data_IF_242337425648
#
_entry.id   IF_242337425648
#
_cell.length_a   1.000
_cell.length_b   1.000
_cell.length_c   1.000
_cell.angle_alpha   90.00
_cell.angle_beta   90.00
_cell.angle_gamma   90.00
#
_symmetry.space_group_name_H-M   'P 1'
#
loop_
_entity.id
_entity.type
_entity.pdbx_description
1 polymer ?
#
# COMPACT_ATOMS: atom_id res chain seq x y z
N UNK A 1 -16.70 -5.73 18.99
CA UNK A 1 -16.87 -6.06 17.69
C UNK A 1 -16.18 -5.78 16.49
N UNK A 2 -16.40 -4.28 16.14
CA UNK A 2 -15.95 -3.86 15.00
C UNK A 2 -14.41 -3.48 14.99
N UNK A 3 -13.42 -3.29 16.14
CA UNK A 3 -12.06 -3.02 16.27
C UNK A 3 -11.10 -4.26 15.96
N UNK A 4 -12.06 -5.36 16.08
CA UNK A 4 -11.28 -6.74 15.78
C UNK A 4 -11.67 -6.69 14.40
N UNK A 5 -12.54 -6.80 13.79
CA UNK A 5 -12.75 -6.70 11.98
C UNK A 5 -11.99 -6.03 11.44
N UNK A 6 -11.45 -4.67 12.02
CA UNK A 6 -10.73 -3.94 11.21
C UNK A 6 -9.28 -4.34 11.44
N UNK A 7 -9.10 -4.75 12.46
CA UNK A 7 -7.73 -5.31 12.59
C UNK A 7 -6.89 -6.56 11.83
N UNK A 8 -8.71 -7.36 11.58
CA UNK A 8 -8.50 -8.46 10.73
C UNK A 8 -8.37 -8.22 8.82
N UNK A 9 -8.75 -7.19 8.55
CA UNK A 9 -8.84 -6.59 7.33
C UNK A 9 -7.82 -5.74 6.89
N UNK A 10 -7.03 -4.89 7.81
CA UNK A 10 -5.66 -4.65 8.32
C UNK A 10 -4.63 -5.39 8.05
N UNK A 11 -4.64 -6.68 8.74
CA UNK A 11 -3.55 -7.44 8.06
C UNK A 11 -3.77 -8.26 7.17
N UNK A 12 -5.10 -8.91 6.32
CA UNK A 12 -5.02 -9.30 5.31
C UNK A 12 -4.82 -8.30 4.29
N UNK A 13 -4.56 -7.28 4.23
CA UNK A 13 -4.43 -5.85 3.23
C UNK A 13 -2.91 -5.92 2.79
N UNK A 14 -2.02 -5.82 4.42
CA UNK A 14 -1.01 -6.07 4.43
C UNK A 14 -0.04 -7.55 3.99
N UNK A 15 -0.76 -8.50 4.40
CA UNK A 15 -0.49 -9.79 3.20
C UNK A 15 -0.54 -9.69 1.87
N UNK A 16 -1.90 -8.90 1.80
CA UNK A 16 -1.96 -8.75 0.30
C UNK A 16 -0.96 -8.15 -0.44
N UNK A 17 -0.38 -7.39 0.21
CA UNK A 17 0.66 -6.31 -0.04
C UNK A 17 1.89 -6.89 -0.47
N UNK A 18 2.30 -7.80 1.09
CA UNK A 18 3.43 -8.52 0.80
C UNK A 18 3.68 -9.64 -0.53
N UNK A 19 2.17 -10.33 -0.91
CA UNK A 19 2.25 -11.17 -1.93
C UNK A 19 2.46 -10.56 -2.60
N UNK A 20 1.86 -9.52 -3.02
CA UNK A 20 1.91 -8.32 -4.62
C UNK A 20 3.73 -8.41 -4.78
N UNK A 21 4.29 -7.82 -3.33
CA UNK A 21 5.21 -7.56 -3.83
C UNK A 21 6.56 -8.70 -4.07
N UNK A 22 6.18 -9.96 -2.84
CA UNK A 22 6.47 -10.87 -3.61
C UNK A 22 6.54 -11.69 -5.26
N UNK A 23 5.14 -11.72 -5.72
CA UNK A 23 4.91 -11.94 -6.71
C UNK A 23 5.62 -11.23 -7.79
N UNK A 24 5.58 -9.67 -7.42
CA UNK A 24 6.44 -8.52 -8.27
C UNK A 24 7.59 -8.66 -8.75
N UNK A 25 8.75 -9.62 -7.69
CA UNK A 25 10.18 -10.44 -7.84
C UNK A 25 10.08 -10.99 -8.76
N UNK A 26 8.92 -11.93 -9.10
CA UNK A 26 9.06 -13.39 -9.79
C UNK A 26 9.09 -12.71 -11.69
N UNK A 27 8.17 -11.81 -11.44
CA UNK A 27 8.18 -11.29 -13.02
C UNK A 27 8.75 -10.79 -13.65
N UNK A 28 9.51 -11.68 -14.17
CA UNK A 28 11.25 -11.16 -14.85
C UNK A 28 11.08 -10.68 -16.38
N UNK A 29 11.73 -9.87 -17.11
CA UNK A 29 12.28 -8.60 -18.37
C UNK A 29 12.66 -7.67 -17.56
N UNK A 30 13.41 -7.18 -18.49
CA UNK A 30 14.12 -5.98 -18.13
C UNK A 30 13.29 -4.54 -17.49
N UNK A 31 11.56 -4.52 -18.80
CA UNK A 31 10.87 -3.60 -17.98
C UNK A 31 9.61 -3.57 -17.00
N UNK A 32 9.27 -4.78 -17.67
CA UNK A 32 8.02 -5.34 -17.00
C UNK A 32 8.33 -5.23 -15.03
N UNK A 33 9.37 -5.74 -14.48
CA UNK A 33 9.97 -5.75 -13.60
C UNK A 33 9.82 -4.80 -12.50
N UNK A 34 10.32 -3.84 -13.16
CA UNK A 34 10.28 -2.38 -12.60
C UNK A 34 8.99 -1.33 -12.35
N UNK A 35 8.05 -1.91 -13.40
CA UNK A 35 7.19 -1.21 -13.10
C UNK A 35 5.66 -2.13 -12.58
N UNK A 36 6.04 -3.51 -12.77
CA UNK A 36 5.20 -3.78 -11.26
C UNK A 36 5.51 -3.97 -9.76
N UNK A 37 6.89 -3.90 -9.87
CA UNK A 37 7.70 -3.60 -8.08
C UNK A 37 7.56 -2.53 -7.83
N UNK A 38 6.85 -1.27 -8.94
CA UNK A 38 6.56 -0.49 -8.63
C UNK A 38 5.00 -0.17 -7.85
N UNK A 39 4.56 -0.63 -8.63
CA UNK A 39 2.86 -1.05 -8.13
C UNK A 39 2.91 -2.16 -6.50
N UNK A 40 3.37 -3.03 -6.70
CA UNK A 40 3.83 -3.68 -5.67
C UNK A 40 3.61 -2.92 -4.37
N UNK A 41 5.10 -1.79 -4.34
CA UNK A 41 5.10 -1.23 -3.67
C UNK A 41 4.37 -0.13 -2.93
N UNK A 42 3.40 -0.05 -4.41
CA UNK A 42 2.08 0.88 -3.20
C UNK A 42 0.86 0.23 -2.96
N UNK A 43 0.83 -1.34 -3.20
CA UNK A 43 -0.08 -1.94 -2.24
C UNK A 43 0.44 -2.33 -1.33
N UNK A 44 1.70 -2.62 -1.16
CA UNK A 44 2.03 -2.71 -0.18
C UNK A 44 1.87 -1.34 1.02
N UNK A 45 2.24 -0.16 0.56
CA UNK A 45 2.17 1.11 1.17
C UNK A 45 0.52 0.94 2.01
N UNK A 46 -0.16 0.83 0.79
CA UNK A 46 -1.36 0.68 1.37
C UNK A 46 -2.20 0.12 2.26
N UNK A 47 -1.50 -1.13 2.44
CA UNK A 47 -2.03 -2.05 3.69
C UNK A 47 -1.25 -1.63 5.01
N UNK A 48 0.14 -1.09 4.68
CA UNK A 48 0.82 -0.55 6.01
C UNK A 48 0.32 0.74 6.31
N UNK A 49 -0.52 1.38 5.45
CA UNK A 49 -1.36 2.61 5.80
C UNK A 49 -2.49 2.54 6.90
N UNK A 50 -3.68 1.26 6.48
CA UNK A 50 -4.31 1.13 7.08
C UNK A 50 -3.84 0.45 8.64
N UNK A 51 -2.73 -0.37 8.84
CA UNK A 51 -2.72 -1.35 9.79
C UNK A 51 -2.00 -0.03 10.33
N UNK A 52 -1.00 1.41 10.36
CA UNK A 52 -0.35 2.12 10.75
C UNK A 52 -1.38 3.17 12.22
N UNK A 53 -2.58 3.28 11.10
CA UNK A 53 -3.53 4.35 11.52
C UNK A 53 -4.20 3.70 13.10
N UNK A 54 -4.80 1.96 12.93
CA UNK A 54 -5.04 1.18 13.68
C UNK A 54 -4.12 1.18 15.11
N UNK A 55 -2.85 0.84 14.58
CA UNK A 55 -1.54 1.08 15.35
C UNK A 55 -1.53 2.44 16.09
N UNK A 56 -1.60 3.46 15.65
CA UNK A 56 -1.72 4.74 16.63
C UNK A 56 -2.86 4.94 17.51
N UNK A 57 -3.77 4.88 16.30
CA UNK A 57 -5.05 4.84 17.16
C UNK A 57 -5.37 4.16 18.43
N UNK A 58 -5.13 3.17 18.45
CA UNK A 58 -4.93 1.73 20.01
C UNK A 58 -3.98 1.85 20.75
N UNK A 59 -2.88 2.11 20.39
CA UNK A 59 -1.66 2.76 21.27
C UNK A 59 -1.13 4.12 21.79
N UNK A 60 -1.89 4.59 21.01
CA UNK A 60 -1.89 6.17 21.63
C UNK A 60 -3.19 7.23 21.41
N UNK A 61 -4.29 6.83 22.05
CA UNK A 61 -5.08 7.24 22.03
C UNK A 61 -5.49 8.80 22.45
N UNK A 62 -4.31 9.23 22.74
CA UNK A 62 -4.18 10.64 23.21
C UNK A 62 -3.83 11.37 21.74
N UNK A 63 -3.68 11.01 21.06
CA UNK A 63 -3.16 11.33 19.59
C UNK A 63 -4.03 12.12 19.05
N UNK A 64 -4.10 13.46 18.62
CA UNK A 64 -4.59 14.28 18.15
C UNK A 64 -5.63 13.48 16.30
N UNK A 65 -6.52 13.17 16.48
CA UNK A 65 -7.66 12.42 15.77
C UNK A 65 -7.12 13.16 13.90
N UNK A 66 -7.37 14.63 14.21
CA UNK A 66 -7.17 14.71 12.88
C UNK A 66 -5.79 15.23 11.95
N UNK A 67 -5.08 15.13 13.17
CA UNK A 67 -3.17 14.48 12.75
C UNK A 67 -3.38 13.03 12.22
N UNK A 68 -3.73 12.16 12.71
CA UNK A 68 -3.85 10.79 12.30
C UNK A 68 -4.42 10.27 11.02
N UNK A 69 -5.31 11.08 10.94
CA UNK A 69 -6.36 10.95 9.63
C UNK A 69 -5.49 11.66 8.02
N UNK A 70 -5.16 12.65 8.96
CA UNK A 70 -3.95 13.38 7.51
C UNK A 70 -2.96 12.79 7.25
N UNK A 71 -2.03 12.22 8.23
CA UNK A 71 -0.92 11.21 7.78
C UNK A 71 -1.46 9.63 7.48
N UNK A 72 -2.44 9.52 7.34
CA UNK A 72 -3.29 8.27 6.96
C UNK A 72 -3.54 8.71 5.49
N UNK A 73 -4.09 9.66 4.94
CA UNK A 73 -4.63 10.33 3.67
C UNK A 73 -3.41 10.64 3.34
N UNK A 74 -2.58 11.32 3.17
CA UNK A 74 -1.08 11.56 2.40
C UNK A 74 -0.17 10.13 2.85
N UNK A 75 -0.17 8.82 3.33
CA UNK A 75 0.08 7.60 3.02
C UNK A 75 -0.67 7.23 1.84
N UNK A 76 -1.88 7.02 1.81
CA UNK A 76 -2.80 6.52 0.85
C UNK A 76 -2.79 7.23 -0.52
N UNK A 77 -2.27 8.40 -0.45
CA UNK A 77 -2.22 9.28 -1.87
C UNK A 77 -0.48 9.22 -2.49
N UNK A 78 0.16 8.88 -1.19
CA UNK A 78 1.55 8.28 -1.98
C UNK A 78 1.45 7.05 -2.40
N UNK A 79 0.55 5.76 -2.13
CA UNK A 79 0.95 4.54 -2.34
C UNK A 79 -0.03 4.74 -3.34
N UNK A 80 -1.04 5.55 -3.65
CA UNK A 80 -1.83 5.62 -4.98
C UNK A 80 -0.83 5.70 -5.88
N UNK A 81 -0.25 7.40 -5.67
CA UNK A 81 0.58 7.82 -6.73
C UNK A 81 1.93 6.17 -7.12
N UNK A 82 2.40 5.70 -6.70
CA UNK A 82 3.35 5.03 -6.53
C UNK A 82 2.67 3.46 -7.98
N UNK A 83 1.27 3.65 -7.67
CA UNK A 83 0.23 2.52 -8.42
C UNK A 83 0.38 3.08 -9.98
N UNK A 84 -0.20 4.46 -9.81
CA UNK A 84 -0.24 5.22 -11.06
C UNK A 84 0.67 5.28 -12.02
N UNK A 85 2.14 5.74 -11.63
CA UNK A 85 3.46 5.87 -11.86
C UNK A 85 3.98 3.91 -12.27
N UNK A 86 3.57 2.95 -11.68
CA UNK A 86 3.85 1.63 -11.99
C UNK A 86 2.94 1.65 -13.43
N UNK A 87 1.94 1.75 -13.39
CA UNK A 87 0.50 1.66 -14.49
C UNK A 87 0.78 2.40 -15.60
N UNK A 88 1.37 3.80 -15.82
CA UNK A 88 1.68 4.53 -16.59
C UNK A 88 3.27 4.20 -17.49
N UNK A 89 3.90 3.15 -16.65
CA UNK A 89 5.28 3.01 -16.84
C UNK A 89 5.43 1.91 -17.61
N UNK A 90 4.51 0.70 -17.33
CA UNK A 90 3.68 -0.22 -18.17
C UNK A 90 2.67 -0.14 -19.45
N UNK A 91 1.83 0.39 -19.65
CA UNK A 91 1.53 0.82 -20.82
C UNK A 91 2.53 1.70 -21.62
N UNK A 92 3.28 2.73 -21.29
CA UNK A 92 3.94 3.06 -22.09
C UNK A 92 5.15 1.50 -23.10
N UNK A 93 5.74 0.89 -22.07
CA UNK A 93 6.14 0.14 -22.25
C UNK A 93 5.50 -1.20 -23.18
N UNK A 94 4.17 -1.38 -23.09
CA UNK A 94 3.45 -2.63 -23.65
C UNK A 94 2.92 -1.86 -25.07
N UNK A 95 3.18 -0.48 -25.37
CA UNK A 95 2.57 0.51 -26.77
C UNK A 95 4.09 0.59 -27.30
N UNK A 96 5.15 0.34 -27.37
CA UNK A 96 6.44 0.69 -28.06
C UNK A 96 6.87 -1.20 -28.85
#
# INVERSE_FOLDING_TARGET
MGEIVIMIVDIALVACGILAAYYAKQVGGSIGHKSIQLMASGFLLLGVAHILETALLTSFPQLDLETVEISHRVLVLVATLLILIGYARLARFVRS
#
